data_IF_484261926449
#
_entry.id   IF_484261926449
#
_cell.length_a   1.000
_cell.length_b   1.000
_cell.length_c   1.000
_cell.angle_alpha   90.00
_cell.angle_beta   90.00
_cell.angle_gamma   90.00
#
_symmetry.space_group_name_H-M   'P 1'
#
loop_
_entity.id
_entity.type
_entity.pdbx_description
1 polymer ?
#
# COMPACT_ATOMS: atom_id res chain seq x y z
N UNK A 1 -9.20 5.04 13.13
CA UNK A 1 -8.68 4.05 13.96
C UNK A 1 -7.26 4.19 14.25
N UNK A 2 -6.81 4.54 15.42
CA UNK A 2 -5.56 4.47 15.99
C UNK A 2 -4.50 3.50 16.31
N UNK A 3 -3.53 2.89 16.03
CA UNK A 3 -2.74 1.49 16.63
C UNK A 3 -1.64 2.36 17.37
N UNK A 4 -1.50 2.32 18.56
CA UNK A 4 -0.07 2.51 19.35
C UNK A 4 0.07 0.93 20.00
N UNK A 5 0.88 0.82 20.53
CA UNK A 5 1.68 -0.31 21.01
C UNK A 5 0.55 -0.86 21.55
N UNK A 6 -0.45 -0.73 22.49
CA UNK A 6 -1.33 -1.41 23.10
C UNK A 6 -2.61 -1.63 22.45
N UNK A 7 -2.37 -1.43 21.01
CA UNK A 7 -3.39 -2.22 19.98
C UNK A 7 -2.50 -3.36 18.98
N UNK A 8 -1.56 -3.97 18.59
CA UNK A 8 -1.67 -5.00 18.29
C UNK A 8 -2.33 -6.31 18.79
N UNK A 9 -2.14 -6.30 20.02
CA UNK A 9 -3.05 -7.46 20.72
C UNK A 9 -4.72 -7.24 20.64
N UNK A 10 -4.90 -5.83 20.64
CA UNK A 10 -6.61 -6.11 20.51
C UNK A 10 -6.64 -6.33 18.94
N UNK A 11 -5.79 -5.67 17.78
CA UNK A 11 -6.26 -6.08 16.75
C UNK A 11 -6.11 -7.50 16.09
N UNK A 12 -5.25 -8.21 16.80
CA UNK A 12 -4.99 -9.81 16.55
C UNK A 12 -6.34 -10.51 17.30
N UNK A 13 -6.47 -9.77 18.49
CA UNK A 13 -7.64 -10.47 19.28
C UNK A 13 -8.99 -10.26 18.49
N UNK A 14 -9.25 -9.28 17.40
CA UNK A 14 -10.30 -8.51 16.95
C UNK A 14 -10.13 -9.32 15.37
N UNK A 15 -9.51 -9.55 14.96
CA UNK A 15 -8.82 -10.20 13.62
C UNK A 15 -9.32 -11.99 13.97
N UNK A 16 -8.91 -12.46 15.01
CA UNK A 16 -9.28 -13.53 15.31
C UNK A 16 -10.62 -14.21 15.75
N UNK A 17 -11.57 -13.12 16.07
CA UNK A 17 -12.74 -13.43 16.64
C UNK A 17 -14.05 -12.86 15.56
N UNK A 18 -13.16 -12.36 14.15
CA UNK A 18 -14.14 -12.15 12.99
C UNK A 18 -13.75 -13.30 11.91
N UNK A 19 -12.49 -14.41 12.46
CA UNK A 19 -12.12 -15.72 11.82
C UNK A 19 -11.22 -15.01 10.58
N UNK A 20 -10.78 -14.15 10.86
CA UNK A 20 -9.17 -13.10 9.95
C UNK A 20 -7.85 -13.36 10.10
N UNK A 21 -8.01 -14.51 11.04
CA UNK A 21 -6.34 -14.79 11.16
C UNK A 21 -6.50 -16.35 10.53
N UNK A 22 -5.30 -16.99 9.92
CA UNK A 22 -5.68 -18.56 9.57
C UNK A 22 -3.93 -19.07 9.91
N UNK A 23 -4.33 -19.72 10.74
CA UNK A 23 -3.09 -20.68 11.21
C UNK A 23 -2.68 -21.83 10.34
N UNK A 24 -2.15 -22.39 9.65
CA UNK A 24 -1.57 -23.30 8.81
C UNK A 24 -0.52 -23.97 9.28
N UNK A 25 -0.65 -25.39 9.20
CA UNK A 25 1.17 -25.88 9.68
C UNK A 25 1.82 -25.96 9.02
N UNK A 26 2.35 -25.97 8.00
CA UNK A 26 3.51 -25.16 7.02
C UNK A 26 3.40 -24.16 6.30
N UNK A 27 4.38 -23.54 6.13
CA UNK A 27 4.89 -22.72 5.17
C UNK A 27 4.12 -22.78 3.80
N UNK A 28 4.21 -24.07 3.09
CA UNK A 28 3.27 -24.09 1.50
C UNK A 28 1.83 -24.11 1.78
N UNK A 29 1.55 -24.74 2.92
CA UNK A 29 -0.83 -25.11 3.29
C UNK A 29 -0.51 -23.06 3.61
N UNK A 30 0.43 -22.54 4.37
CA UNK A 30 -0.35 -21.15 4.53
C UNK A 30 -0.25 -20.67 3.25
N UNK A 31 0.82 -20.73 2.18
CA UNK A 31 0.91 -19.93 0.81
C UNK A 31 -0.38 -20.45 -0.02
N UNK A 32 -0.24 -21.87 0.19
CA UNK A 32 -1.78 -22.75 -1.07
C UNK A 32 -3.00 -22.06 -0.52
N UNK A 33 -2.93 -21.77 0.92
CA UNK A 33 -4.60 -21.95 1.01
C UNK A 33 -4.75 -19.74 0.98
N UNK A 34 -4.33 -19.27 0.82
CA UNK A 34 -4.03 -17.56 0.70
C UNK A 34 -3.79 -17.46 -0.74
N UNK A 35 -3.33 -18.28 -1.83
CA UNK A 35 -3.90 -18.38 -2.94
C UNK A 35 -5.12 -18.74 -3.31
N UNK A 36 -5.15 -19.49 -2.92
CA UNK A 36 -6.84 -20.07 -3.03
C UNK A 36 -7.97 -19.37 -2.69
N UNK A 37 -7.98 -18.81 -1.05
CA UNK A 37 -8.89 -17.58 -1.09
C UNK A 37 -8.90 -16.25 -1.21
N UNK A 38 -7.78 -16.02 -2.22
CA UNK A 38 -7.33 -14.80 -3.01
C UNK A 38 -8.39 -15.13 -4.32
N UNK A 39 -8.23 -16.46 -4.92
CA UNK A 39 -8.87 -16.83 -6.14
C UNK A 39 -10.76 -17.01 -5.65
N UNK A 40 -10.91 -17.19 -4.41
CA UNK A 40 -12.40 -16.85 -4.42
C UNK A 40 -13.06 -15.43 -4.07
N UNK A 41 -12.22 -14.47 -4.16
CA UNK A 41 -12.79 -13.26 -3.84
C UNK A 41 -13.50 -12.60 -5.10
N UNK A 42 -14.79 -12.54 -4.51
CA UNK A 42 -15.20 -11.40 -5.58
C UNK A 42 -14.66 -10.16 -6.23
N UNK A 43 -13.34 -9.64 -5.70
CA UNK A 43 -12.80 -8.48 -5.93
C UNK A 43 -12.03 -8.99 -7.53
N UNK A 44 -11.55 -7.87 -8.28
CA UNK A 44 -11.36 -8.01 -9.32
C UNK A 44 -9.80 -7.76 -8.91
N UNK A 45 -9.07 -8.62 -9.90
CA UNK A 45 -7.36 -8.19 -9.36
C UNK A 45 -6.96 -7.29 -8.85
N UNK A 46 -6.74 -6.13 -9.60
CA UNK A 46 -6.32 -4.72 -9.32
C UNK A 46 -7.16 -4.13 -8.07
N UNK A 47 -8.21 -4.41 -7.34
CA UNK A 47 -8.65 -4.24 -6.09
C UNK A 47 -8.46 -4.61 -4.79
N UNK A 48 -7.36 -6.15 -5.19
CA UNK A 48 -6.40 -7.36 -3.81
C UNK A 48 -5.64 -6.99 -4.13
N UNK A 49 -4.76 -7.14 -2.93
CA UNK A 49 -3.40 -7.32 -2.73
C UNK A 49 -2.91 -8.48 -1.90
N UNK A 50 -1.58 -8.76 -2.05
CA UNK A 50 -1.39 -9.42 -1.14
C UNK A 50 -0.18 -8.87 -0.68
N UNK A 51 -0.02 -8.55 0.85
CA UNK A 51 1.23 -7.79 1.55
C UNK A 51 2.09 -8.73 2.25
N UNK A 52 3.65 -8.79 2.17
CA UNK A 52 4.17 -9.28 3.08
C UNK A 52 5.67 -8.14 3.05
N UNK A 53 6.47 -9.34 4.47
CA UNK A 53 7.89 -8.13 4.04
C UNK A 53 8.90 -8.49 3.52
N UNK A 54 9.24 -9.94 3.30
CA UNK A 54 10.45 -10.55 2.37
C UNK A 54 10.83 -10.45 1.12
N UNK A 55 11.19 -10.32 0.38
CA UNK A 55 11.11 -9.87 -1.16
C UNK A 55 10.86 -11.48 -1.66
N UNK A 56 11.31 -12.68 -1.02
CA UNK A 56 11.37 -13.97 -1.41
C UNK A 56 10.40 -14.28 -1.46
N UNK A 57 9.23 -14.19 -0.31
CA UNK A 57 7.85 -14.07 -0.17
C UNK A 57 6.99 -13.42 -1.23
N UNK A 58 7.56 -12.19 -1.95
CA UNK A 58 6.60 -11.30 -2.97
C UNK A 58 7.16 -12.58 -4.28
N UNK A 59 7.89 -12.72 -4.92
CA UNK A 59 8.56 -13.24 -5.73
C UNK A 59 7.50 -14.58 -6.24
N UNK A 60 7.99 -15.55 -4.21
CA UNK A 60 6.61 -16.53 -4.91
C UNK A 60 5.48 -16.90 -5.17
N UNK A 61 5.16 -15.39 -4.23
CA UNK A 61 3.33 -15.58 -4.27
C UNK A 61 2.76 -14.86 -5.30
N UNK A 62 3.49 -13.79 -6.02
CA UNK A 62 3.20 -13.44 -7.19
C UNK A 62 3.51 -14.43 -8.40
N UNK A 63 4.81 -15.23 -8.13
CA UNK A 63 4.17 -16.47 -9.22
C UNK A 63 3.50 -17.76 -8.94
N UNK A 64 2.68 -17.81 -7.82
CA UNK A 64 1.90 -18.32 -7.66
C UNK A 64 0.21 -17.79 -8.14
N UNK A 65 -0.03 -16.94 -7.94
CA UNK A 65 -1.51 -15.65 -8.24
C UNK A 65 -1.00 -15.68 -9.77
N UNK A 66 -0.03 -15.62 -10.34
CA UNK A 66 -0.18 -15.40 -11.56
C UNK A 66 -0.57 -16.85 -12.71
N UNK A 67 0.21 -17.93 -11.58
CA UNK A 67 -0.16 -19.21 -12.44
C UNK A 67 -1.54 -19.70 -11.91
N UNK A 68 -1.72 -19.42 -10.86
CA UNK A 68 -3.87 -19.65 -10.74
C UNK A 68 -4.37 -18.83 -12.03
N UNK A 69 -3.97 -17.71 -12.20
CA UNK A 69 -4.64 -16.87 -12.82
C UNK A 69 -4.95 -17.24 -14.57
N UNK A 70 -3.59 -17.76 -14.83
CA UNK A 70 -3.17 -18.50 -16.20
C UNK A 70 -4.30 -20.07 -16.41
N UNK A 71 -3.98 -20.88 -15.59
CA UNK A 71 -4.75 -22.06 -14.67
C UNK A 71 -6.06 -21.72 -15.30
N UNK A 72 -7.00 -20.87 -14.19
CA UNK A 72 -8.55 -20.34 -14.23
C UNK A 72 -8.84 -19.96 -16.24
N UNK A 73 -7.71 -19.48 -16.65
CA UNK A 73 -8.68 -19.05 -17.77
C UNK A 73 -8.21 -17.35 -17.76
N UNK A 74 -8.05 -16.67 -16.57
CA UNK A 74 -8.63 -15.28 -16.69
C UNK A 74 -7.23 -14.61 -17.42
N UNK A 75 -6.00 -14.79 -17.03
CA UNK A 75 -5.03 -14.34 -18.11
C UNK A 75 -4.46 -15.54 -19.31
N UNK A 76 -4.91 -14.93 -20.39
CA UNK A 76 -4.53 -16.14 -21.74
C UNK A 76 -3.82 -15.08 -22.68
N UNK A 77 -3.36 -15.08 -23.65
CA UNK A 77 -2.69 -14.92 -24.56
C UNK A 77 -1.48 -15.22 -24.97
N UNK A 78 -0.35 -14.23 -25.63
CA UNK A 78 0.66 -14.68 -25.82
C UNK A 78 1.66 -13.69 -24.95
N UNK A 79 2.77 -14.25 -23.95
CA UNK A 79 3.82 -14.28 -23.26
C UNK A 79 4.72 -13.40 -23.38
N UNK A 80 5.09 -12.17 -23.31
CA UNK A 80 6.29 -11.66 -23.70
C UNK A 80 7.09 -11.93 -22.60
N UNK A 81 8.60 -12.49 -22.76
CA UNK A 81 9.74 -12.82 -22.12
C UNK A 81 10.61 -11.52 -22.09
N UNK A 82 10.73 -10.51 -20.88
CA UNK A 82 11.62 -10.25 -20.48
C UNK A 82 12.99 -10.45 -19.42
N UNK A 83 14.31 -10.02 -19.98
CA UNK A 83 15.33 -10.34 -18.91
C UNK A 83 16.02 -8.96 -18.30
N UNK A 84 15.85 -9.26 -16.86
CA UNK A 84 16.82 -8.10 -16.66
C UNK A 84 17.70 -8.74 -15.43
N UNK A 85 18.91 -8.02 -15.63
CA UNK A 85 20.10 -8.62 -14.47
C UNK A 85 19.91 -9.94 -14.56
N UNK A 86 19.81 -10.64 -15.88
CA UNK A 86 19.94 -12.42 -15.57
C UNK A 86 18.49 -12.99 -14.97
N UNK A 87 17.45 -12.08 -14.46
CA UNK A 87 16.53 -12.91 -14.29
C UNK A 87 15.19 -12.84 -15.38
N UNK A 88 14.56 -13.40 -15.90
CA UNK A 88 13.55 -14.10 -17.04
C UNK A 88 12.19 -14.06 -16.22
N UNK A 89 11.47 -12.95 -16.72
CA UNK A 89 10.07 -12.89 -16.29
C UNK A 89 9.25 -12.33 -17.25
N UNK A 90 8.33 -13.21 -17.56
CA UNK A 90 7.40 -13.31 -18.86
C UNK A 90 6.18 -12.23 -18.31
N UNK A 91 5.50 -11.56 -18.98
CA UNK A 91 4.07 -10.70 -18.87
C UNK A 91 3.28 -10.84 -20.10
N UNK A 92 1.83 -10.52 -19.71
CA UNK A 92 0.96 -10.88 -20.66
C UNK A 92 -0.14 -9.91 -20.43
N UNK A 93 -0.97 -9.50 -21.94
CA UNK A 93 -1.68 -8.88 -20.99
C UNK A 93 -2.95 -9.04 -20.21
N UNK A 94 -3.21 -8.30 -19.20
CA UNK A 94 -3.94 -8.66 -17.84
C UNK A 94 -3.30 -8.45 -16.78
N UNK A 95 -1.79 -8.66 -16.62
CA UNK A 95 -0.96 -8.70 -15.76
C UNK A 95 -0.88 -7.66 -15.24
N UNK A 96 -1.40 -7.59 -13.84
CA UNK A 96 -0.53 -6.78 -12.95
C UNK A 96 0.61 -6.32 -12.51
N UNK A 97 0.43 -5.14 -12.21
CA UNK A 97 2.37 -4.99 -12.40
C UNK A 97 2.75 -3.83 -10.76
N UNK A 98 3.47 -3.63 -11.06
CA UNK A 98 3.94 -2.38 -9.94
C UNK A 98 5.62 -1.43 -10.09
N UNK A 99 5.63 -0.37 -10.78
CA UNK A 99 6.48 0.35 -11.26
C UNK A 99 7.60 -0.09 -9.88
N UNK A 100 8.90 0.45 -9.91
CA UNK A 100 9.90 0.26 -8.91
C UNK A 100 10.50 1.62 -9.11
N UNK A 101 10.72 2.42 -9.82
CA UNK A 101 10.90 3.59 -9.86
C UNK A 101 10.48 4.87 -10.42
N UNK A 102 9.86 6.06 -10.17
CA UNK A 102 9.72 7.31 -10.82
C UNK A 102 10.18 7.43 -12.37
N UNK A 103 9.74 8.12 -13.38
CA UNK A 103 9.97 8.42 -14.43
C UNK A 103 8.93 10.28 -14.68
N UNK A 104 9.68 10.67 -14.87
CA UNK A 104 9.35 11.83 -14.97
C UNK A 104 8.54 12.59 -15.71
N UNK A 105 9.42 11.75 -16.98
CA UNK A 105 8.64 12.11 -18.64
C UNK A 105 7.65 11.28 -18.69
N UNK A 106 7.12 10.05 -18.35
CA UNK A 106 5.82 8.88 -18.33
C UNK A 106 5.17 9.61 -17.28
N UNK A 107 5.62 10.58 -16.50
CA UNK A 107 4.98 10.88 -15.18
C UNK A 107 4.73 9.43 -14.16
N UNK A 108 5.62 8.41 -14.55
CA UNK A 108 5.69 7.01 -13.37
C UNK A 108 5.93 7.33 -12.20
N UNK A 109 5.02 7.16 -11.08
CA UNK A 109 5.89 7.28 -9.73
C UNK A 109 6.17 6.09 -9.37
N UNK A 110 6.91 5.81 -8.15
CA UNK A 110 7.65 4.83 -7.17
C UNK A 110 6.54 3.80 -6.76
N UNK A 111 6.44 2.53 -6.99
CA UNK A 111 5.23 1.93 -6.02
C UNK A 111 3.87 2.44 -6.67
N UNK A 112 3.75 2.83 -8.13
CA UNK A 112 2.51 2.72 -8.90
C UNK A 112 2.32 1.62 -9.10
N UNK A 113 0.72 0.93 -9.02
CA UNK A 113 0.35 0.01 -9.59
C UNK A 113 -0.20 0.60 -10.80
N UNK A 114 -0.28 -0.42 -11.44
CA UNK A 114 -0.85 -0.93 -12.92
C UNK A 114 -1.37 -1.68 -13.33
N UNK A 115 -2.31 -1.96 -14.69
CA UNK A 115 -2.88 -3.13 -15.03
C UNK A 115 -2.20 -3.08 -16.59
N UNK A 116 -1.32 -4.45 -17.70
CA UNK A 116 -1.04 -4.39 -18.76
C UNK A 116 -2.14 -4.40 -19.67
N UNK A 117 -2.49 -3.39 -20.38
CA UNK A 117 -3.31 -3.60 -21.60
C UNK A 117 -2.61 -4.15 -22.86
N UNK A 118 -2.02 -4.41 -23.11
CA UNK A 118 -0.85 -4.94 -24.03
C UNK A 118 0.70 -5.05 -23.88
N UNK A 119 1.19 -5.97 -24.35
CA UNK A 119 2.41 -6.61 -24.43
C UNK A 119 2.92 -7.00 -25.68
N UNK A 120 3.97 -6.02 -26.26
CA UNK A 120 4.64 -6.10 -27.24
C UNK A 120 5.96 -6.42 -27.11
N UNK A 121 7.12 -6.63 -28.27
CA UNK A 121 8.72 -6.83 -27.99
C UNK A 121 9.11 -5.27 -27.76
N UNK A 122 8.76 -4.33 -28.04
CA UNK A 122 9.13 -3.27 -28.05
C UNK A 122 8.50 -2.39 -27.19
N UNK A 123 7.06 -2.35 -26.80
CA UNK A 123 6.22 -1.86 -26.22
C UNK A 123 5.29 -2.41 -25.50
N UNK A 124 4.79 -1.72 -24.21
CA UNK A 124 3.88 -2.28 -23.05
C UNK A 124 3.07 -1.16 -23.27
N UNK A 125 1.71 -1.38 -22.56
CA UNK A 125 0.95 -0.48 -22.55
C UNK A 125 0.13 -0.53 -20.99
N UNK A 126 -0.04 0.07 -19.94
CA UNK A 126 0.09 0.18 -18.61
C UNK A 126 -1.42 1.14 -18.42
N UNK A 127 -2.21 0.64 -18.10
CA UNK A 127 -3.68 1.25 -17.12
C UNK A 127 -3.01 1.49 -15.51
N UNK A 128 -2.61 2.55 -15.01
CA UNK A 128 -2.51 2.57 -13.79
C UNK A 128 -3.73 2.87 -12.84
N UNK A 129 -3.88 2.26 -11.54
CA UNK A 129 -5.02 2.08 -10.70
C UNK A 129 -5.90 4.01 -10.43
N UNK A 130 -5.70 4.86 -10.89
CA UNK A 130 -5.33 5.90 -11.01
C UNK A 130 -6.19 6.41 -12.34
N UNK A 131 -6.59 5.48 -13.50
CA UNK A 131 -6.82 5.16 -14.78
C UNK A 131 -5.90 6.13 -15.84
N UNK A 132 -4.68 6.24 -15.53
CA UNK A 132 -3.72 7.10 -17.01
C UNK A 132 -3.40 5.59 -17.43
N UNK A 133 -3.30 5.90 -18.51
CA UNK A 133 -2.63 5.04 -19.70
C UNK A 133 -1.48 5.26 -20.01
N UNK A 134 -0.15 4.32 -19.91
CA UNK A 134 1.15 4.61 -19.70
C UNK A 134 2.12 3.76 -21.04
N UNK A 135 2.70 3.90 -21.85
CA UNK A 135 2.90 3.46 -22.68
C UNK A 135 4.52 3.53 -22.69
N UNK A 136 5.65 2.25 -23.02
CA UNK A 136 6.69 2.38 -22.27
C UNK A 136 7.70 1.10 -22.99
N UNK A 137 9.15 1.40 -22.67
CA UNK A 137 9.75 0.56 -22.92
C UNK A 137 9.95 -0.82 -22.49
N UNK A 138 9.56 -1.70 -22.28
CA UNK A 138 9.92 -2.48 -21.27
C UNK A 138 11.53 -2.67 -20.99
N UNK A 139 12.46 -2.47 -21.57
CA UNK A 139 13.93 -2.47 -21.47
C UNK A 139 14.42 -1.35 -20.55
N UNK A 140 13.88 -0.42 -20.38
CA UNK A 140 13.80 1.27 -20.35
C UNK A 140 13.24 1.27 -18.82
N UNK A 141 11.78 0.90 -18.59
CA UNK A 141 11.51 1.04 -17.34
C UNK A 141 11.73 -0.35 -16.43
N UNK A 142 11.85 -0.15 -15.12
CA UNK A 142 11.60 -0.76 -13.80
C UNK A 142 10.16 -0.89 -13.37
N UNK A 143 10.16 -2.72 -13.27
CA UNK A 143 8.55 -2.53 -12.59
C UNK A 143 9.04 -4.34 -12.72
N UNK A 144 7.83 -5.05 -12.06
CA UNK A 144 8.09 -6.16 -11.54
C UNK A 144 5.96 -6.39 -11.22
N UNK A 145 5.77 -7.95 -11.35
CA UNK A 145 4.23 -8.13 -11.19
C UNK A 145 4.08 -7.82 -9.81
N UNK A 146 2.64 -7.40 -9.21
CA UNK A 146 1.83 -6.76 -8.64
C UNK A 146 0.97 -6.92 -7.74
N UNK A 147 0.91 -8.39 -8.03
CA UNK A 147 -0.59 -9.21 -7.57
C UNK A 147 0.15 -9.32 -5.69
N UNK A 148 0.77 -9.45 -5.20
CA UNK A 148 1.99 -9.04 -3.90
C UNK A 148 3.16 -8.17 -4.23
N UNK A 149 3.11 -7.44 -2.83
CA UNK A 149 3.83 -6.13 -2.61
C UNK A 149 4.40 -6.38 -0.93
N UNK A 150 5.91 -5.84 -0.88
CA UNK A 150 6.27 -5.17 0.39
C UNK A 150 5.54 -4.49 0.88
N UNK A 151 5.29 -4.19 2.32
CA UNK A 151 4.39 -3.63 2.85
C UNK A 151 4.78 -1.80 2.78
N UNK A 152 6.45 -1.70 2.76
CA UNK A 152 6.65 -0.71 2.37
C UNK A 152 6.73 0.52 1.08
N UNK A 153 6.14 -0.76 0.04
CA UNK A 153 5.73 -0.03 -1.24
C UNK A 153 3.96 0.22 -1.64
N UNK A 154 3.32 0.26 -0.08
CA UNK A 154 2.01 0.16 -0.59
C UNK A 154 1.78 1.33 0.00
N UNK A 155 1.87 2.68 -0.55
CA UNK A 155 1.30 3.93 -0.17
C UNK A 155 0.05 4.86 -1.36
N UNK A 156 -0.31 5.36 -0.36
CA UNK A 156 -1.60 6.16 -0.91
C UNK A 156 -3.24 5.71 -1.34
N UNK A 157 -2.83 4.77 -1.87
CA UNK A 157 -4.54 3.88 -2.54
C UNK A 157 -5.05 1.98 -1.02
N UNK A 158 -6.12 2.97 -0.84
CA UNK A 158 -6.81 1.97 -0.11
C UNK A 158 -7.61 1.14 -0.80
N UNK A 159 -7.02 -0.80 -0.40
CA UNK A 159 -7.15 -1.27 -1.52
C UNK A 159 -8.37 -2.15 -1.09
N UNK A 160 -9.25 -2.51 -1.72
CA UNK A 160 -10.64 -3.04 -0.96
C UNK A 160 -10.41 -4.48 -0.32
N UNK A 161 -9.22 -5.77 -0.50
CA UNK A 161 -8.96 -6.51 -0.59
C UNK A 161 -7.85 -6.88 0.04
N UNK A 162 -7.65 -7.43 1.27
CA UNK A 162 -6.08 -7.34 1.11
C UNK A 162 -5.81 -8.98 2.26
N UNK A 163 -4.71 -9.58 2.01
CA UNK A 163 -4.11 -11.09 2.36
C UNK A 163 -2.88 -10.32 3.13
N UNK A 164 -2.36 -10.29 4.30
CA UNK A 164 -1.19 -10.53 4.75
C UNK A 164 -1.12 -11.82 4.91
N UNK A 165 0.77 -11.84 4.51
CA UNK A 165 0.90 -13.21 4.53
C UNK A 165 2.20 -12.81 5.89
N UNK A 166 2.40 -13.34 6.84
CA UNK A 166 3.30 -13.50 7.94
C UNK A 166 3.93 -14.48 7.99
N UNK A 167 5.99 -14.14 7.85
CA UNK A 167 6.54 -15.71 7.84
C UNK A 167 7.54 -15.62 9.01
N UNK A 168 7.32 -15.13 10.20
CA UNK A 168 8.22 -15.01 11.11
C UNK A 168 8.86 -14.05 11.25
N UNK A 169 8.71 -12.98 10.37
CA UNK A 169 9.62 -11.59 10.08
C UNK A 169 9.00 -10.25 10.15
N UNK A 170 8.97 -9.40 11.06
CA UNK A 170 7.78 -8.16 11.03
C UNK A 170 8.33 -6.95 12.31
N UNK A 171 7.76 -6.44 12.33
CA UNK A 171 7.79 -5.27 13.57
C UNK A 171 6.54 -4.52 13.57
N UNK A 172 6.74 -3.15 14.53
CA UNK A 172 5.06 -2.77 14.58
C UNK A 172 4.59 -2.42 13.62
N UNK A 173 5.89 -1.28 12.94
CA UNK A 173 5.19 -0.30 11.71
C UNK A 173 4.79 -0.89 10.19
N UNK A 174 5.86 -2.37 10.26
CA UNK A 174 5.41 -2.79 9.58
C UNK A 174 4.21 -3.87 9.36
N UNK A 175 3.44 -4.17 10.69
CA UNK A 175 2.28 -4.88 10.79
C UNK A 175 1.49 -3.47 10.96
N UNK A 176 1.58 -2.39 11.52
CA UNK A 176 0.31 -1.19 11.31
C UNK A 176 0.19 -0.90 9.76
N UNK A 177 1.17 -0.79 8.99
CA UNK A 177 0.90 -0.69 7.51
C UNK A 177 0.56 -1.66 7.30
N UNK A 178 0.60 -3.23 7.39
CA UNK A 178 0.05 -4.40 6.54
C UNK A 178 -1.54 -4.29 6.67
N UNK A 179 -1.83 -4.54 8.41
CA UNK A 179 -3.06 -4.45 8.99
C UNK A 179 -3.88 -3.15 8.40
N UNK A 180 -3.87 -1.93 7.80
CA UNK A 180 -4.32 -0.60 7.57
C UNK A 180 -4.49 -0.10 6.41
N UNK A 181 -3.99 -1.11 5.60
CA UNK A 181 -4.42 -0.66 4.20
C UNK A 181 -5.55 -1.50 3.57
N UNK A 182 -6.49 -1.58 4.18
CA UNK A 182 -7.91 -2.30 3.94
C UNK A 182 -8.60 -1.56 3.94
N UNK A 183 -9.77 -1.58 2.68
CA UNK A 183 -11.19 -0.72 2.69
C UNK A 183 -12.05 -1.77 3.76
N UNK A 184 -12.20 -3.21 3.08
CA UNK A 184 -13.34 -3.72 3.22
C UNK A 184 -13.04 -5.18 3.71
N UNK A 185 -11.88 -5.78 3.25
CA UNK A 185 -11.53 -7.25 3.89
C UNK A 185 -9.84 -7.12 4.12
N UNK A 186 -9.54 -8.03 5.49
CA UNK A 186 -8.59 -8.18 5.42
C UNK A 186 -8.53 -9.89 6.19
N UNK A 187 -7.44 -10.01 5.54
CA UNK A 187 -6.92 -10.94 6.17
C UNK A 187 -5.49 -11.96 6.25
N UNK A 188 -5.01 -12.32 7.33
CA UNK A 188 -3.99 -12.81 7.82
C UNK A 188 -3.67 -14.16 8.05
N UNK A 189 -2.55 -14.45 7.23
CA UNK A 189 -2.01 -15.92 7.01
C UNK A 189 -0.92 -16.26 7.90
N UNK A 190 -0.46 -17.19 8.84
CA UNK A 190 0.88 -17.60 9.47
C UNK A 190 0.44 -18.94 9.48
N UNK A 191 1.66 -19.36 9.59
CA UNK A 191 2.39 -20.92 9.52
C UNK A 191 3.21 -21.32 11.02
N UNK A 192 3.09 -22.28 11.03
CA UNK A 192 3.17 -23.04 12.77
C UNK A 192 4.91 -23.31 12.27
N UNK A 193 5.29 -23.17 11.28
CA UNK A 193 6.79 -23.39 11.46
C UNK A 193 7.59 -22.24 11.43
N UNK A 194 7.00 -20.67 11.32
CA UNK A 194 7.51 -19.33 11.63
C UNK A 194 7.21 -18.79 13.01
N UNK A 195 5.88 -19.42 13.39
CA UNK A 195 4.80 -18.63 14.51
C UNK A 195 4.10 -19.62 14.98
N UNK A 196 4.61 -20.02 16.01
CA UNK A 196 4.34 -21.60 16.65
C UNK A 196 2.69 -21.20 17.80
N UNK A 197 2.32 -20.12 17.78
CA UNK A 197 0.98 -19.51 18.62
C UNK A 197 0.56 -18.57 18.19
N UNK A 198 -0.31 -17.95 18.81
CA UNK A 198 -0.56 -16.72 18.64
C UNK A 198 0.08 -15.99 19.50
N UNK A 199 0.54 -15.77 20.12
CA UNK A 199 1.12 -15.03 21.43
C UNK A 199 3.05 -15.25 20.60
N UNK A 200 3.38 -16.07 20.10
CA UNK A 200 4.39 -15.56 18.99
C UNK A 200 4.12 -15.23 17.45
N UNK A 201 3.03 -14.70 17.17
CA UNK A 201 2.44 -13.84 16.53
C UNK A 201 2.73 -12.51 16.78
N UNK A 202 1.76 -12.11 17.71
CA UNK A 202 1.75 -11.09 18.66
C UNK A 202 3.89 -10.71 19.19
N UNK A 203 4.11 -11.40 19.93
CA UNK A 203 5.45 -10.94 20.10
C UNK A 203 6.15 -10.61 19.07
N UNK A 204 6.38 -11.14 17.69
CA UNK A 204 6.78 -10.95 16.30
C UNK A 204 6.16 -9.53 15.42
N UNK A 205 4.96 -9.56 15.61
CA UNK A 205 4.05 -8.28 15.23
C UNK A 205 4.38 -7.22 16.09
N UNK A 206 4.67 -6.78 17.31
CA UNK A 206 5.11 -5.85 18.37
C UNK A 206 6.40 -5.86 18.34
N UNK A 207 7.34 -6.30 17.90
CA UNK A 207 8.88 -6.23 17.74
C UNK A 207 9.09 -4.34 17.46
N UNK A 208 9.88 -3.72 18.36
CA UNK A 208 10.60 -2.49 17.99
C UNK A 208 10.70 -2.42 16.79
N UNK A 209 11.11 -0.93 16.32
CA UNK A 209 11.69 -0.82 15.23
C UNK A 209 13.08 -1.16 15.87
N UNK A 210 13.81 -1.44 15.40
CA UNK A 210 15.94 -1.64 15.37
C UNK A 210 16.53 -0.56 15.34
N UNK A 211 15.57 0.33 14.48
CA UNK A 211 15.68 1.52 13.24
C UNK A 211 14.93 3.12 13.84
N UNK A 212 14.65 2.94 14.92
CA UNK A 212 14.54 4.51 15.38
C UNK A 212 15.93 5.54 15.56
N UNK A 213 16.61 4.66 15.68
CA UNK A 213 18.48 5.43 15.99
C UNK A 213 18.54 6.10 14.18
N UNK A 214 17.45 5.79 13.14
CA UNK A 214 17.92 6.45 11.89
C UNK A 214 16.81 7.59 11.96
N UNK A 215 15.47 7.56 12.75
CA UNK A 215 14.67 8.52 12.20
C UNK A 215 15.45 10.04 13.36
N UNK A 216 15.48 9.62 14.16
CA UNK A 216 16.26 10.53 15.18
C UNK A 216 17.15 11.75 14.40
N UNK A 217 17.93 11.60 13.73
CA UNK A 217 18.85 12.40 12.31
C UNK A 217 18.48 12.78 11.56
N UNK A 218 17.08 12.94 11.03
CA UNK A 218 16.61 13.68 10.05
C UNK A 218 15.09 13.90 10.01
N UNK A 219 15.18 14.82 11.12
CA UNK A 219 13.86 15.87 11.32
C UNK A 219 14.58 16.60 10.06
N UNK A 220 13.64 17.43 8.88
CA UNK A 220 14.07 18.30 7.70
C UNK A 220 12.84 19.11 8.48
N UNK A 221 12.92 20.35 9.22
CA UNK A 221 11.80 20.97 9.96
C UNK A 221 11.07 22.23 8.61
N UNK A 222 11.18 21.61 7.04
CA UNK A 222 10.81 22.58 6.32
C UNK A 222 9.36 21.91 6.22
N UNK A 223 8.84 21.11 6.04
CA UNK A 223 7.17 21.51 5.52
C UNK A 223 5.85 21.91 6.91
N UNK A 224 6.64 22.08 7.66
CA UNK A 224 5.51 22.56 9.35
C UNK A 224 6.08 23.80 9.23
N UNK A 225 7.33 24.35 9.01
CA UNK A 225 7.39 25.65 9.10
C UNK A 225 6.49 26.69 7.93
N UNK A 226 6.40 26.02 6.94
CA UNK A 226 5.38 26.46 5.37
C UNK A 226 3.99 26.29 5.84
N UNK A 227 3.15 25.37 7.08
CA UNK A 227 2.24 25.30 7.18
C UNK A 227 1.68 26.35 7.87
N UNK A 228 2.79 26.87 9.16
CA UNK A 228 2.11 27.86 9.69
C UNK A 228 2.30 28.96 9.70
N UNK A 229 3.74 29.02 8.60
CA UNK A 229 3.91 30.84 7.94
C UNK A 229 2.42 30.99 7.35
N UNK A 230 1.46 30.12 6.58
CA UNK A 230 0.67 30.53 5.45
C UNK A 230 -0.52 30.08 6.83
N UNK A 231 -0.78 29.70 7.77
CA UNK A 231 -1.94 29.94 8.40
C UNK A 231 -1.57 31.42 9.45
N UNK A 232 -0.65 31.66 9.72
CA UNK A 232 -0.32 33.13 10.52
C UNK A 232 -0.15 34.20 9.77
N UNK A 233 0.48 34.22 8.42
CA UNK A 233 0.05 35.52 7.51
C UNK A 233 -1.83 35.41 6.72
N UNK A 234 -2.10 34.22 6.98
CA UNK A 234 -4.07 34.64 6.62
C UNK A 234 -4.51 35.11 7.83
N UNK A 235 -4.06 34.59 9.39
CA UNK A 235 -4.76 35.57 10.37
C UNK A 235 -4.56 36.92 10.33
N UNK A 236 -3.02 37.48 10.22
CA UNK A 236 -3.13 38.46 9.94
C UNK A 236 -3.87 39.43 9.12
N UNK A 237 -3.82 38.93 7.89
CA UNK A 237 -4.32 39.61 6.89
C UNK A 237 -6.12 40.05 6.92
N UNK A 238 -6.45 39.13 7.81
CA UNK A 238 -7.77 38.99 8.46
C UNK A 238 -8.54 40.11 9.51
N UNK A 239 -7.45 40.30 10.08
CA UNK A 239 -6.72 41.41 11.14
C UNK A 239 -7.20 43.10 10.86
N UNK A 240 -6.27 43.41 9.62
CA UNK A 240 -5.95 44.60 9.13
C UNK A 240 -7.06 45.23 7.72
N UNK A 241 -8.02 44.51 7.69
CA UNK A 241 -9.52 45.04 6.79
C UNK A 241 -10.52 45.98 7.62
N UNK A 242 -10.38 46.12 8.94
CA UNK A 242 -11.47 46.75 9.48
C UNK A 242 -10.80 47.91 10.63
N UNK A 243 -10.36 49.02 9.98
CA UNK A 243 -9.51 50.20 10.64
C UNK A 243 -10.85 51.49 9.85
N UNK A 244 -11.86 52.16 10.54
CA UNK A 244 -12.11 53.31 10.67
C UNK A 244 -12.85 54.28 9.33
N UNK A 245 -13.87 54.38 9.52
CA UNK A 245 -14.81 55.73 9.06
C UNK A 245 -15.87 55.45 9.81
N UNK A 246 -16.59 56.18 10.89
CA UNK A 246 -17.82 57.19 11.59
C UNK A 246 -17.67 57.99 10.72
N UNK A 247 -18.91 59.00 10.39
CA UNK A 247 -19.55 59.43 11.77
C UNK A 247 -21.13 59.92 10.68
N UNK A 248 -22.41 59.63 11.84
CA UNK A 248 -23.25 60.90 11.60
C UNK A 248 -23.63 61.03 12.97
N UNK A 249 -24.05 62.07 13.73
CA UNK A 249 -25.15 62.82 14.87
C UNK A 249 -26.19 62.97 14.27
N UNK A 250 -26.66 63.16 15.73
CA UNK A 250 -28.27 63.73 16.12
C UNK A 250 -29.39 63.14 16.92
N UNK A 251 -30.04 63.77 17.78
CA UNK A 251 -29.69 64.80 18.62
C UNK A 251 -30.71 64.48 20.08
N UNK A 252 -30.65 64.25 21.11
CA UNK A 252 -31.47 65.23 22.50
C UNK A 252 -31.32 66.35 22.42
N UNK A 253 -32.57 67.23 21.92
CA UNK A 253 -33.15 68.47 22.16
C UNK A 253 -33.92 68.24 23.29
N UNK A 254 -34.21 68.57 24.74
CA UNK A 254 -33.90 69.49 25.46
C UNK A 254 -35.49 70.25 25.38
N UNK A 255 -35.91 70.16 26.76
CA UNK A 255 -36.92 71.05 26.94
C UNK A 255 -36.62 72.58 26.89
N UNK A 256 -37.37 73.34 25.78
CA UNK A 256 -37.31 74.47 25.34
C UNK A 256 -36.35 75.31 24.11
#
# INVERSE_FOLDING_TARGET
MKFAESNILSGITLLRQNNCVKFDNTLQDSMSKLVYNWSLSKFNPHEKLVITVRNKDVDILNSSIRSLLKANGTLQGKEYRRSIAGRKESYMAGDRIVFQKSDKDLQIQNSEFATLTSVNKNEFVAKTDTGKEVNFDPSKIQFKHGYASTVYKVQGDSIKDVYVFHNGVSNISSSYVAMTRHIENLQLYCNKEATASINSLINQLSRPNDKEEYYHFTAKPEQEAKAEKVQQENSIKQCTTKDISTPLFMQIKEQR
#
